data_IF_039434185630
#
_entry.id   IF_039434185630
#
_cell.length_a   1.000
_cell.length_b   1.000
_cell.length_c   1.000
_cell.angle_alpha   90.00
_cell.angle_beta   90.00
_cell.angle_gamma   90.00
#
_symmetry.space_group_name_H-M   'P 1'
#
loop_
_entity.id
_entity.type
_entity.pdbx_description
1 polymer ?
#
# COMPACT_ATOMS: atom_id res chain seq x y z
N UNK A 1 0.02 16.16 2.38
CA UNK A 1 -1.65 15.51 2.63
C UNK A 1 -1.78 14.19 2.22
N UNK A 2 -1.64 13.77 0.70
CA UNK A 2 -1.45 12.45 0.03
C UNK A 2 -0.40 11.60 0.69
N UNK A 3 0.90 11.98 0.60
CA UNK A 3 2.08 11.28 1.77
C UNK A 3 1.65 11.13 2.81
N UNK A 4 0.80 12.06 3.49
CA UNK A 4 0.36 11.55 5.26
C UNK A 4 -0.12 10.53 5.38
N UNK A 5 -1.61 9.97 5.12
CA UNK A 5 -2.42 8.78 4.58
C UNK A 5 -1.97 7.99 4.57
N UNK A 6 -0.81 8.09 3.10
CA UNK A 6 -0.16 6.69 2.81
C UNK A 6 1.17 6.17 4.13
N UNK A 7 1.67 7.64 4.82
CA UNK A 7 2.39 7.03 6.29
C UNK A 7 1.40 6.32 7.43
N UNK A 8 0.44 6.89 7.13
CA UNK A 8 -0.23 6.57 8.77
C UNK A 8 -1.01 4.87 8.34
N UNK A 9 -1.46 4.94 7.32
CA UNK A 9 -2.07 3.44 6.50
C UNK A 9 -0.46 2.65 6.84
N UNK A 10 0.36 2.62 6.51
CA UNK A 10 2.07 1.83 6.39
C UNK A 10 2.13 1.86 7.94
N UNK A 11 1.77 2.58 9.13
CA UNK A 11 2.27 2.52 10.29
C UNK A 11 1.12 1.61 11.10
N UNK A 12 -0.04 2.01 10.98
CA UNK A 12 -1.22 1.00 10.98
C UNK A 12 -0.93 -0.31 11.39
N UNK A 13 -0.26 -0.58 9.58
CA UNK A 13 0.08 -1.69 9.06
C UNK A 13 1.68 -2.61 9.45
N UNK A 14 2.01 -1.76 9.90
CA UNK A 14 3.84 -2.15 10.76
C UNK A 14 3.00 -2.95 11.95
N UNK A 15 2.26 -1.69 13.21
CA UNK A 15 1.86 -2.06 14.33
C UNK A 15 1.06 -3.43 13.85
N UNK A 16 0.27 -3.57 13.31
CA UNK A 16 -0.53 -4.72 13.27
C UNK A 16 0.09 -5.84 12.41
N UNK A 17 1.59 -5.83 12.64
CA UNK A 17 2.35 -7.15 11.98
C UNK A 17 1.74 -7.77 10.72
N UNK A 18 1.01 -6.49 10.13
CA UNK A 18 0.69 -7.75 8.82
C UNK A 18 1.84 -7.22 7.49
N UNK A 19 2.83 -6.25 7.70
CA UNK A 19 3.60 -5.85 6.52
C UNK A 19 5.09 -5.81 7.74
N UNK A 20 6.39 -5.67 7.18
CA UNK A 20 7.69 -5.27 7.46
C UNK A 20 8.28 -4.12 6.65
N UNK A 21 9.56 -3.81 6.89
CA UNK A 21 10.64 -3.32 5.66
C UNK A 21 11.28 -4.52 5.09
N UNK A 22 11.34 -4.70 3.45
CA UNK A 22 11.90 -5.49 2.99
C UNK A 22 13.29 -5.01 1.95
N UNK A 23 13.91 -5.72 1.69
CA UNK A 23 15.43 -5.18 0.90
C UNK A 23 14.72 -6.41 -0.19
N UNK A 24 13.63 -6.39 -1.12
CA UNK A 24 13.43 -7.60 -1.92
C UNK A 24 14.00 -6.70 -3.67
N UNK A 25 14.47 -7.60 -3.84
CA UNK A 25 14.45 -7.23 -5.72
C UNK A 25 12.85 -6.82 -6.66
N UNK A 26 11.99 -7.51 -5.93
CA UNK A 26 10.69 -6.95 -6.43
C UNK A 26 9.91 -5.58 -5.54
N UNK A 27 9.30 -4.77 -6.29
CA UNK A 27 8.67 -4.11 -5.85
C UNK A 27 7.44 -3.74 -6.91
N UNK A 28 6.24 -2.97 -6.21
CA UNK A 28 5.09 -2.69 -6.57
C UNK A 28 4.39 -1.77 -6.10
N UNK A 29 3.92 -0.82 -7.08
CA UNK A 29 4.32 0.68 -6.44
C UNK A 29 2.76 0.58 -6.18
N UNK A 30 2.05 1.76 -5.36
CA UNK A 30 1.11 1.77 -4.22
C UNK A 30 0.68 3.15 -4.76
N UNK A 31 -1.38 2.71 -4.81
CA UNK A 31 -1.92 3.99 -5.38
C UNK A 31 -2.86 4.05 -4.23
N UNK A 32 -2.90 5.00 -4.16
CA UNK A 32 -3.99 6.07 -3.28
C UNK A 32 -5.54 6.17 -3.83
N UNK A 33 -6.51 5.58 -3.86
CA UNK A 33 -7.81 5.25 -4.19
C UNK A 33 -9.18 5.58 -2.76
N UNK A 34 -9.48 7.22 -3.49
CA UNK A 34 -10.83 7.60 -3.32
C UNK A 34 -11.61 6.93 -2.80
N UNK A 35 -12.27 6.64 -1.73
CA UNK A 35 -13.77 5.97 -1.22
C UNK A 35 -14.90 7.00 -1.20
N UNK A 36 -16.40 6.34 -1.70
CA UNK A 36 -16.99 7.33 -1.67
C UNK A 36 -17.65 8.12 -0.26
N UNK A 37 -17.18 7.24 1.26
CA UNK A 37 -17.34 7.97 2.25
C UNK A 37 -16.75 9.14 2.46
N UNK A 38 -15.26 9.32 1.62
CA UNK A 38 -14.24 10.61 1.85
C UNK A 38 -13.04 10.35 2.45
N UNK A 39 -12.74 8.88 3.05
CA UNK A 39 -11.74 7.84 3.10
C UNK A 39 -10.99 7.49 2.09
N UNK A 40 -10.10 7.32 1.98
CA UNK A 40 -8.69 6.88 1.52
C UNK A 40 -8.26 5.17 1.50
N UNK A 41 -8.26 4.66 0.33
CA UNK A 41 -7.84 3.16 0.54
C UNK A 41 -6.43 3.31 -0.55
N UNK A 42 -5.26 2.61 0.76
CA UNK A 42 -3.72 2.32 -0.21
C UNK A 42 -4.77 1.03 -0.98
N UNK A 43 -3.96 0.92 -1.37
CA UNK A 43 -3.92 -0.38 -3.01
C UNK A 43 -2.48 -0.75 -3.79
N UNK A 44 -1.75 -1.59 -3.52
CA UNK A 44 -0.90 -2.19 -4.20
C UNK A 44 -0.74 -2.70 -5.35
N UNK A 45 -0.31 -2.07 -6.62
CA UNK A 45 -0.58 -2.51 -8.05
C UNK A 45 0.03 -3.91 -8.63
N UNK A 46 -0.49 -4.88 -8.20
CA UNK A 46 -0.09 -5.94 -8.31
C UNK A 46 -0.10 -6.87 -9.64
N UNK A 47 -0.82 -5.76 -11.20
CA UNK A 47 -0.92 -6.56 -12.27
C UNK A 47 0.29 -7.20 -13.00
N UNK A 48 1.38 -6.53 -12.84
CA UNK A 48 2.51 -7.39 -13.18
C UNK A 48 2.85 -8.53 -12.29
N UNK A 49 2.82 -8.81 -11.12
CA UNK A 49 2.88 -9.93 -10.95
C UNK A 49 1.96 -10.88 -10.68
N UNK A 50 0.71 -10.70 -10.93
CA UNK A 50 -0.36 -11.21 -11.49
C UNK A 50 -0.01 -11.95 -12.58
N UNK A 51 0.40 -10.86 -14.09
CA UNK A 51 0.72 -11.45 -15.46
C UNK A 51 1.69 -12.81 -15.29
N UNK A 52 2.65 -12.64 -14.20
CA UNK A 52 3.53 -13.74 -14.03
C UNK A 52 3.41 -14.86 -13.20
N UNK A 53 2.38 -15.17 -12.47
CA UNK A 53 1.43 -16.01 -11.49
C UNK A 53 0.58 -17.22 -11.76
#
# INVERSE_FOLDING_TARGET
>A
MKSDILKDELTKLIDKKLIEPSYSEWSSPVVLVPKKNGKWRMCVDYRKVNDVT
#
